data_IF_306399034402
#
_entry.id   IF_306399034402
#
_cell.length_a   1.000
_cell.length_b   1.000
_cell.length_c   1.000
_cell.angle_alpha   90.00
_cell.angle_beta   90.00
_cell.angle_gamma   90.00
#
_symmetry.space_group_name_H-M   'P 1'
#
loop_
_entity.id
_entity.type
_entity.pdbx_description
1 polymer ?
#
# COMPACT_ATOMS: atom_id res chain seq x y z
N UNK A 1 -9.53 7.37 -34.61
CA UNK A 1 -9.12 7.51 -32.72
C UNK A 1 -7.73 7.14 -32.41
N UNK A 2 -7.21 8.15 -32.93
CA UNK A 2 -5.38 7.52 -32.71
C UNK A 2 -4.46 8.69 -32.58
N UNK A 3 -4.74 9.70 -31.36
CA UNK A 3 -3.99 10.73 -30.64
C UNK A 3 -4.10 10.08 -29.09
N UNK A 4 -4.13 9.51 -28.86
CA UNK A 4 -3.13 8.69 -27.71
C UNK A 4 -1.93 8.43 -27.03
N UNK A 5 -1.02 9.30 -26.70
CA UNK A 5 0.50 9.18 -27.12
C UNK A 5 0.39 7.35 -26.22
N UNK A 6 1.03 6.50 -26.76
CA UNK A 6 1.58 5.19 -26.84
C UNK A 6 2.54 4.94 -25.41
N UNK A 7 3.27 6.27 -25.42
CA UNK A 7 3.86 6.50 -23.97
C UNK A 7 3.98 7.40 -23.28
N UNK A 8 4.07 6.73 -22.05
CA UNK A 8 4.01 7.81 -21.01
C UNK A 8 4.97 8.34 -20.63
N UNK A 9 5.56 8.98 -20.41
CA UNK A 9 6.63 10.16 -20.02
C UNK A 9 6.90 9.79 -18.77
N UNK A 10 6.74 8.90 -17.96
CA UNK A 10 7.58 8.81 -16.70
C UNK A 10 8.91 8.56 -17.00
N UNK A 11 10.01 9.66 -16.36
CA UNK A 11 11.52 9.01 -17.00
C UNK A 11 12.27 8.01 -16.15
N UNK A 12 11.56 7.51 -15.42
CA UNK A 12 12.31 6.42 -14.33
C UNK A 12 11.59 4.52 -14.67
N UNK A 13 11.24 4.56 -15.05
CA UNK A 13 10.49 2.90 -15.09
C UNK A 13 10.74 2.58 -16.63
N UNK A 14 11.94 1.44 -16.88
CA UNK A 14 11.78 0.54 -18.14
C UNK A 14 10.82 -0.08 -18.32
N UNK A 15 10.64 0.25 -19.84
CA UNK A 15 9.48 -0.58 -20.82
C UNK A 15 10.17 -1.77 -20.50
N UNK A 16 9.56 -3.10 -19.83
CA UNK A 16 10.15 -4.27 -20.12
C UNK A 16 8.66 -5.33 -19.01
N UNK A 17 7.70 -5.24 -19.86
CA UNK A 17 6.83 -6.72 -19.24
C UNK A 17 7.49 -8.48 -19.57
N UNK A 18 8.97 -8.53 -19.94
CA UNK A 18 8.98 -9.53 -20.39
C UNK A 18 11.27 -9.34 -20.12
N UNK A 19 11.59 -9.86 -19.14
CA UNK A 19 12.94 -9.58 -18.66
C UNK A 19 13.07 -8.68 -17.52
N UNK A 20 14.21 -9.54 -17.00
CA UNK A 20 15.10 -8.78 -15.46
C UNK A 20 15.18 -7.13 -16.44
N UNK A 21 15.38 -6.17 -15.46
CA UNK A 21 15.65 -4.75 -16.22
C UNK A 21 16.99 -5.13 -15.86
N UNK A 22 18.45 -4.96 -16.86
CA UNK A 22 19.41 -5.33 -16.93
C UNK A 22 19.97 -3.77 -16.80
N UNK A 23 20.41 -3.56 -15.05
CA UNK A 23 21.39 -2.37 -14.88
C UNK A 23 22.37 -2.49 -15.11
N UNK A 24 23.26 -1.46 -16.17
CA UNK A 24 24.68 -1.61 -16.09
C UNK A 24 25.26 -1.19 -14.97
N UNK A 25 26.61 -1.44 -14.95
CA UNK A 25 27.39 -1.57 -13.56
C UNK A 25 27.99 -0.21 -13.19
N UNK A 26 28.07 0.07 -14.51
CA UNK A 26 28.52 1.47 -14.54
C UNK A 26 27.84 2.68 -14.61
N UNK A 27 25.97 2.25 -14.70
CA UNK A 27 25.86 3.17 -14.31
C UNK A 27 25.79 4.23 -12.61
N UNK A 28 25.56 5.33 -13.27
CA UNK A 28 24.92 6.21 -12.01
C UNK A 28 23.97 6.19 -10.40
N UNK A 29 24.52 5.82 -9.30
CA UNK A 29 23.79 5.45 -8.80
C UNK A 29 22.29 6.26 -8.58
N UNK A 30 21.73 7.21 -8.89
CA UNK A 30 20.61 8.14 -8.96
C UNK A 30 19.69 7.29 -10.06
N UNK A 31 20.50 6.78 -11.28
CA UNK A 31 19.61 5.71 -12.51
C UNK A 31 19.35 4.62 -12.14
N UNK A 32 19.98 4.03 -11.60
CA UNK A 32 20.06 2.47 -10.83
C UNK A 32 18.64 2.90 -9.73
N UNK A 33 18.66 3.92 -8.85
CA UNK A 33 17.68 3.79 -7.58
C UNK A 33 16.34 4.46 -8.84
N UNK A 34 16.47 5.16 -9.78
CA UNK A 34 15.27 5.67 -10.65
C UNK A 34 14.23 4.45 -11.37
N UNK A 35 15.30 3.00 -11.12
CA UNK A 35 15.03 1.85 -12.29
C UNK A 35 14.19 1.35 -11.11
N UNK A 36 14.57 1.16 -10.18
CA UNK A 36 14.01 0.32 -8.87
C UNK A 36 12.61 1.37 -8.17
N UNK A 37 12.50 1.74 -8.55
CA UNK A 37 11.54 3.11 -7.68
C UNK A 37 10.00 1.88 -8.02
N UNK A 38 9.71 1.65 -9.41
CA UNK A 38 8.84 1.25 -9.82
C UNK A 38 8.07 -0.15 -8.96
N UNK A 39 9.01 -0.68 -8.59
CA UNK A 39 8.67 -2.14 -7.90
C UNK A 39 8.09 -1.30 -6.30
N UNK A 40 9.01 -0.60 -5.30
CA UNK A 40 9.13 -0.14 -4.47
C UNK A 40 7.56 0.55 -4.36
N UNK A 41 6.79 1.57 -5.54
CA UNK A 41 5.86 1.81 -5.06
C UNK A 41 4.88 1.09 -5.63
N UNK A 42 4.52 0.09 -6.44
CA UNK A 42 3.49 -0.97 -6.61
C UNK A 42 3.42 -1.84 -4.92
N UNK A 43 4.65 -1.88 -4.12
CA UNK A 43 4.40 -2.59 -2.86
C UNK A 43 3.51 -1.24 -1.81
N UNK A 44 4.17 -0.41 -1.95
CA UNK A 44 4.09 1.19 -0.98
C UNK A 44 2.53 1.41 -0.91
N UNK A 45 1.94 1.32 -1.85
CA UNK A 45 0.83 1.95 -2.50
C UNK A 45 -0.67 0.65 -1.69
N UNK A 46 -0.15 -0.91 -1.27
CA UNK A 46 -0.56 -1.77 -0.62
C UNK A 46 -1.14 -1.11 0.99
N UNK A 47 0.24 -0.31 1.57
CA UNK A 47 -0.11 -0.11 2.49
C UNK A 47 -0.97 1.20 3.06
N UNK A 48 -1.61 1.92 2.05
CA UNK A 48 -2.10 3.10 1.77
C UNK A 48 -3.66 2.88 1.75
N UNK A 49 -4.13 1.67 1.64
CA UNK A 49 -5.55 1.30 1.79
C UNK A 49 -6.54 2.19 2.38
N UNK A 50 -7.50 2.06 2.16
CA UNK A 50 -8.93 2.41 3.22
C UNK A 50 -9.25 1.52 4.86
N UNK A 51 -8.57 0.14 4.38
CA UNK A 51 -8.45 -0.08 5.86
C UNK A 51 -7.19 0.63 7.02
N UNK A 52 -6.20 0.37 6.38
CA UNK A 52 -5.61 1.20 7.28
C UNK A 52 -6.10 2.86 7.55
N UNK A 53 -6.26 3.74 6.85
CA UNK A 53 -7.21 4.60 7.39
C UNK A 53 -7.67 4.67 8.31
N UNK A 54 -9.21 3.65 8.45
CA UNK A 54 -10.35 3.91 9.53
C UNK A 54 -9.62 3.38 10.88
N UNK A 55 -8.50 2.84 10.72
CA UNK A 55 -7.95 2.39 11.88
C UNK A 55 -6.77 3.66 12.64
N UNK A 56 -6.20 4.28 11.36
CA UNK A 56 -5.30 5.57 12.16
C UNK A 56 -6.03 6.84 11.84
N UNK A 57 -7.21 7.17 11.45
CA UNK A 57 -8.43 8.24 12.11
C UNK A 57 -9.33 8.14 12.97
N UNK A 58 -9.62 6.85 13.52
CA UNK A 58 -10.28 6.04 14.69
C UNK A 58 -9.47 7.04 16.03
N UNK A 59 -7.82 6.27 15.88
CA UNK A 59 -7.00 6.84 16.63
C UNK A 59 -6.33 7.99 17.01
N UNK A 60 -6.33 8.76 15.54
CA UNK A 60 -6.49 10.33 15.75
C UNK A 60 -7.08 10.73 16.50
N UNK A 61 -7.96 10.15 16.15
CA UNK A 61 -9.76 11.09 17.04
C UNK A 61 -9.75 10.86 18.34
N UNK A 62 -9.67 9.68 18.86
CA UNK A 62 -9.88 8.84 19.78
C UNK A 62 -8.35 9.80 20.88
N UNK A 63 -7.33 9.20 20.24
CA UNK A 63 -6.01 9.46 21.49
C UNK A 63 -5.27 10.39 20.82
N UNK A 64 -5.64 11.32 19.53
CA UNK A 64 -4.92 12.54 19.31
C UNK A 64 -3.42 11.94 19.08
N UNK A 65 -2.28 12.28 19.49
CA UNK A 65 -1.34 11.64 19.00
C UNK A 65 -0.52 10.57 19.28
N UNK A 66 -1.11 10.06 20.85
CA UNK A 66 -0.53 9.12 21.88
C UNK A 66 -0.08 7.76 20.97
N UNK A 67 -0.74 7.29 19.76
CA UNK A 67 -0.55 6.27 19.02
C UNK A 67 0.37 6.51 18.37
N UNK A 68 0.82 7.56 17.84
CA UNK A 68 1.98 8.04 16.03
C UNK A 68 2.81 7.00 16.65
N UNK A 69 3.51 7.06 17.51
CA UNK A 69 4.99 6.17 17.82
C UNK A 69 4.55 4.35 17.59
N UNK A 70 3.37 4.01 17.24
CA UNK A 70 2.67 2.49 17.34
C UNK A 70 2.81 2.50 15.56
N UNK A 71 2.06 3.20 15.00
CA UNK A 71 2.25 3.65 13.18
C UNK A 71 3.72 3.52 12.68
N UNK A 72 4.36 4.58 13.77
CA UNK A 72 5.68 5.15 13.21
C UNK A 72 6.66 3.02 13.11
N UNK A 73 6.63 2.97 14.26
CA UNK A 73 7.27 1.53 14.94
C UNK A 73 6.85 0.56 14.29
N UNK A 74 5.51 0.34 13.30
CA UNK A 74 4.57 -0.41 12.62
C UNK A 74 5.33 -0.52 11.31
N UNK A 75 5.48 0.50 10.52
CA UNK A 75 6.06 1.26 9.37
C UNK A 75 7.57 0.62 9.43
N UNK A 76 8.23 1.21 10.06
CA UNK A 76 10.06 0.27 10.00
C UNK A 76 9.34 -1.00 10.41
N UNK A 77 8.95 -1.47 10.76
CA UNK A 77 9.11 -3.27 10.52
C UNK A 77 8.00 -3.64 9.41
N UNK A 78 7.26 -3.05 8.81
CA UNK A 78 7.21 -3.01 7.52
C UNK A 78 8.32 -3.19 6.69
N UNK A 79 8.87 -2.32 6.24
CA UNK A 79 9.62 -1.75 5.39
C UNK A 79 10.57 -2.71 5.93
N UNK A 80 11.52 -2.99 7.11
CA UNK A 80 12.26 -4.22 7.54
C UNK A 80 12.02 -5.25 6.77
N UNK A 81 10.45 -6.09 6.64
CA UNK A 81 10.44 -7.62 6.01
C UNK A 81 10.01 -7.11 4.44
N UNK A 82 9.83 -6.34 3.91
CA UNK A 82 9.62 -5.39 3.03
C UNK A 82 10.91 -5.86 2.15
N UNK A 83 12.03 -5.32 2.65
CA UNK A 83 13.58 -5.54 2.50
C UNK A 83 14.05 -7.10 2.60
N UNK A 84 13.73 -7.83 3.54
CA UNK A 84 13.80 -9.31 3.32
C UNK A 84 12.95 -9.94 2.36
N UNK A 85 11.71 -9.40 1.45
CA UNK A 85 11.26 -10.54 1.07
C UNK A 85 12.04 -9.84 -0.98
N UNK A 86 12.47 -8.45 -0.70
CA UNK A 86 12.98 -8.13 -1.83
C UNK A 86 14.25 -8.64 -2.10
N UNK A 87 14.69 -9.41 -0.85
CA UNK A 87 16.04 -9.32 -0.60
C UNK A 87 16.36 -10.95 -1.48
N UNK A 88 15.01 -11.75 -0.85
CA UNK A 88 14.64 -13.27 -0.94
C UNK A 88 14.60 -13.06 -2.62
N UNK A 89 13.84 -12.42 -3.52
CA UNK A 89 13.18 -12.43 -4.75
C UNK A 89 15.26 -12.18 -5.47
N UNK A 90 15.82 -11.04 -4.51
CA UNK A 90 16.77 -10.22 -5.85
C UNK A 90 17.93 -11.71 -5.87
N UNK A 91 17.95 -12.46 -4.55
CA UNK A 91 19.26 -13.25 -4.03
C UNK A 91 18.99 -14.96 -4.44
N UNK A 92 18.14 -15.51 -4.46
CA UNK A 92 17.55 -17.07 -4.79
C UNK A 92 16.29 -16.75 -6.28
N UNK A 93 16.30 -15.26 -6.88
CA UNK A 93 15.25 -15.39 -8.20
C UNK A 93 14.52 -16.38 -7.78
N UNK A 94 13.47 -16.03 -6.64
CA UNK A 94 12.08 -16.84 -6.98
C UNK A 94 11.41 -15.75 -5.60
N UNK A 95 9.81 -15.81 -6.08
CA UNK A 95 9.11 -15.14 -5.04
C UNK A 95 9.01 -15.87 -3.42
N UNK A 96 8.10 -15.75 -3.10
CA UNK A 96 8.65 -16.34 -0.90
C UNK A 96 7.12 -17.62 -1.44
N UNK A 97 6.57 -17.39 -2.02
CA UNK A 97 5.45 -18.51 -2.18
C UNK A 97 6.09 -19.96 -2.71
N UNK A 98 7.46 -19.74 -4.30
CA UNK A 98 7.99 -20.77 -4.52
C UNK A 98 9.13 -21.26 -3.40
N UNK A 99 9.60 -20.09 -2.80
CA UNK A 99 10.69 -20.76 -1.68
C UNK A 99 10.02 -21.45 -0.29
N UNK A 100 8.52 -20.81 0.03
CA UNK A 100 8.28 -21.88 0.70
C UNK A 100 7.64 -22.92 0.03
N UNK A 101 7.42 -23.10 -0.86
CA UNK A 101 6.80 -24.42 -1.95
C UNK A 101 7.94 -25.11 -1.54
N UNK A 102 9.32 -25.20 -2.11
CA UNK A 102 10.43 -25.85 -2.20
C UNK A 102 10.76 -26.53 -0.70
N UNK A 103 10.51 -25.68 0.61
CA UNK A 103 10.96 -25.64 2.11
C UNK A 103 9.87 -26.56 2.47
N UNK A 104 8.60 -26.18 2.56
CA UNK A 104 7.62 -26.86 3.38
C UNK A 104 6.95 -28.49 2.38
N UNK A 105 6.19 -29.21 3.90
CA UNK A 105 5.85 -30.33 3.22
C UNK A 105 3.95 -30.20 2.59
N UNK A 106 3.24 -30.78 1.92
CA UNK A 106 2.13 -30.40 1.59
C UNK A 106 1.01 -30.14 2.20
N UNK A 107 0.96 -30.89 3.66
CA UNK A 107 0.28 -29.96 4.11
C UNK A 107 1.09 -28.57 4.45
N UNK A 108 1.62 -27.75 5.04
CA UNK A 108 2.26 -26.31 5.12
C UNK A 108 2.21 -25.12 4.02
N UNK A 109 2.21 -26.27 2.86
CA UNK A 109 1.62 -25.54 1.72
C UNK A 109 0.39 -25.07 1.26
N UNK A 110 -0.52 -26.34 1.63
CA UNK A 110 -1.66 -25.81 1.68
C UNK A 110 -2.32 -24.88 2.70
N UNK A 111 -1.81 -24.86 3.91
CA UNK A 111 -1.84 -23.27 5.08
C UNK A 111 -1.64 -22.63 4.60
N UNK A 112 -0.33 -22.28 3.82
CA UNK A 112 -0.02 -21.16 3.62
C UNK A 112 -0.83 -20.55 2.20
N UNK A 113 -1.24 -20.97 1.17
CA UNK A 113 -2.36 -21.04 0.24
C UNK A 113 -3.75 -20.48 0.55
N UNK A 114 -3.91 -21.33 1.28
CA UNK A 114 -5.33 -20.28 1.66
C UNK A 114 -5.61 -19.42 2.96
N UNK A 115 -4.39 -19.13 3.75
CA UNK A 115 -4.52 -18.13 4.12
C UNK A 115 -3.61 -16.88 3.56
N UNK A 116 -3.01 -17.19 2.45
CA UNK A 116 -3.05 -16.08 1.59
C UNK A 116 -3.78 -15.83 0.95
N UNK A 117 -4.87 -16.74 0.34
CA UNK A 117 -5.68 -16.40 -0.56
C UNK A 117 -7.14 -15.59 0.71
N UNK A 118 -7.19 -16.19 1.78
CA UNK A 118 -8.00 -15.51 2.58
C UNK A 118 -7.71 -13.86 2.89
N UNK A 119 -6.40 -13.95 3.06
CA UNK A 119 -6.06 -12.39 3.50
C UNK A 119 -5.96 -11.31 2.39
N UNK A 120 -5.63 -11.72 1.01
CA UNK A 120 -6.22 -11.04 -0.42
C UNK A 120 -7.46 -10.75 -0.38
N UNK A 121 -8.74 -11.35 -0.73
CA UNK A 121 -9.69 -11.88 -0.05
C UNK A 121 -9.96 -10.19 1.02
N UNK A 122 -9.91 -10.63 2.19
CA UNK A 122 -10.01 -9.74 3.22
C UNK A 122 -9.63 -8.06 2.77
N UNK A 123 -8.35 -7.68 2.10
CA UNK A 123 -7.86 -6.88 1.58
C UNK A 123 -8.51 -6.24 0.65
N UNK A 124 -9.78 -6.96 -0.17
CA UNK A 124 -10.06 -6.63 -1.30
C UNK A 124 -11.52 -5.95 -0.97
N UNK A 125 -12.09 -6.71 -0.21
CA UNK A 125 -13.39 -6.10 0.90
C UNK A 125 -13.38 -4.94 1.37
N UNK A 126 -11.53 -4.27 1.93
CA UNK A 126 -11.82 -3.32 2.88
C UNK A 126 -11.80 -2.27 1.71
N UNK A 127 -10.74 -2.46 0.30
CA UNK A 127 -10.69 -1.57 -0.92
C UNK A 127 -12.44 -1.21 -1.13
N UNK A 128 -12.81 -2.23 -1.96
CA UNK A 128 -14.12 -2.17 -2.10
C UNK A 128 -15.45 -1.24 -1.23
N UNK A 129 -15.30 -1.39 -0.01
CA UNK A 129 -16.16 -1.03 1.41
C UNK A 129 -15.58 0.59 1.14
N UNK A 130 -14.31 1.09 0.87
CA UNK A 130 -13.82 2.42 0.97
C UNK A 130 -13.79 3.38 -0.11
N UNK A 131 -14.16 2.45 -1.48
CA UNK A 131 -14.48 3.35 -2.55
C UNK A 131 -15.63 3.33 -2.09
N UNK A 132 -16.58 1.91 -1.75
CA UNK A 132 -17.99 2.46 -2.08
C UNK A 132 -18.43 3.74 -0.99
N UNK A 133 -17.81 3.68 0.11
CA UNK A 133 -18.04 4.91 1.00
C UNK A 133 -17.25 6.25 0.24
N UNK A 134 -16.51 6.21 -0.59
CA UNK A 134 -16.12 7.48 -1.23
C UNK A 134 -17.16 8.08 -2.09
N UNK A 135 -17.90 7.31 -2.45
CA UNK A 135 -18.47 6.92 -3.70
C UNK A 135 -20.18 7.66 -2.82
N UNK A 136 -20.07 6.82 -2.24
CA UNK A 136 -21.38 7.80 -1.12
C UNK A 136 -20.94 9.29 -0.78
N UNK A 137 -20.09 9.28 -0.07
CA UNK A 137 -19.31 10.94 0.11
C UNK A 137 -20.03 11.92 -0.68
N UNK A 138 -18.84 11.62 -1.75
CA UNK A 138 -18.90 12.37 -3.23
C UNK A 138 -19.89 12.30 -4.12
N UNK A 139 -20.97 12.20 -4.28
CA UNK A 139 -21.71 12.16 -5.28
C UNK A 139 -23.02 11.22 -4.92
N UNK A 140 -23.22 10.96 -3.24
CA UNK A 140 -24.43 10.93 -2.59
C UNK A 140 -24.96 9.64 -2.90
N UNK A 141 -24.38 8.93 -3.65
CA UNK A 141 -25.14 7.36 -4.05
C UNK A 141 -25.25 6.70 -3.15
N UNK A 142 -26.10 5.47 -2.80
CA UNK A 142 -26.77 4.39 -1.74
C UNK A 142 -25.46 4.00 -1.85
N UNK A 143 -24.61 3.35 -0.52
CA UNK A 143 -23.62 1.99 -0.90
C UNK A 143 -23.70 0.68 -2.08
N UNK A 144 -24.83 0.13 -1.80
CA UNK A 144 -25.65 -0.89 -2.44
C UNK A 144 -24.78 -0.17 -3.74
N UNK A 145 -25.29 0.82 -4.66
CA UNK A 145 -24.79 1.37 -5.79
C UNK A 145 -23.16 1.58 -6.00
N UNK A 146 -22.61 1.87 -4.80
CA UNK A 146 -20.82 2.34 -4.89
C UNK A 146 -20.43 0.63 -5.00
N UNK A 147 -20.61 -0.13 -4.33
CA UNK A 147 -20.50 -1.69 -4.32
C UNK A 147 -20.69 -2.01 -5.95
N UNK A 148 -22.04 -2.05 -6.33
CA UNK A 148 -21.65 -2.40 -7.87
C UNK A 148 -20.75 -1.68 -8.72
N UNK A 149 -20.74 -0.12 -8.68
CA UNK A 149 -19.21 0.77 -9.38
C UNK A 149 -18.12 0.43 -9.07
N UNK A 150 -17.84 -0.03 -7.66
CA UNK A 150 -16.58 -0.73 -7.99
C UNK A 150 -16.01 -2.01 -9.04
N UNK A 151 -16.64 -2.49 -9.16
CA UNK A 151 -16.52 -3.41 -10.01
C UNK A 151 -16.56 -3.33 -11.29
N UNK A 152 -16.55 -1.62 -11.57
CA UNK A 152 -16.17 -1.56 -12.99
C UNK A 152 -14.23 -1.53 -13.08
N UNK A 153 -13.71 -1.32 -11.48
CA UNK A 153 -12.31 -1.57 -11.10
C UNK A 153 -11.80 -2.69 -12.35
N UNK A 154 -12.45 -4.37 -11.93
CA UNK A 154 -11.81 -5.29 -12.45
C UNK A 154 -12.24 -5.19 -13.66
N UNK A 155 -13.18 -4.26 -14.66
CA UNK A 155 -13.27 -4.57 -16.24
C UNK A 155 -12.32 -3.44 -16.40
N UNK A 156 -11.73 -2.51 -16.00
CA UNK A 156 -10.07 -1.87 -15.68
C UNK A 156 -9.03 -2.56 -16.25
N UNK A 157 -8.94 -3.19 -14.93
CA UNK A 157 -7.97 -4.32 -14.80
C UNK A 157 -7.69 -5.38 -15.95
N UNK A 158 -8.82 -5.85 -16.04
CA UNK A 158 -9.13 -6.67 -17.32
C UNK A 158 -8.52 -6.12 -18.28
N UNK A 159 -9.57 -4.92 -18.72
CA UNK A 159 -9.04 -4.18 -20.35
C UNK A 159 -7.94 -3.64 -20.54
N UNK A 160 -7.06 -3.76 -19.23
CA UNK A 160 -5.43 -2.99 -19.11
C UNK A 160 -4.50 -4.74 -19.39
N UNK A 161 -5.30 -5.68 -19.02
CA UNK A 161 -4.35 -6.87 -19.50
C UNK A 161 -4.21 -7.10 -20.94
N UNK A 162 -2.48 -6.84 -20.93
CA UNK A 162 -1.52 -7.09 -22.00
C UNK A 162 -1.36 -5.41 -22.32
N UNK A 163 -1.94 -4.36 -22.07
CA UNK A 163 -1.43 -3.09 -22.24
C UNK A 163 0.21 -3.44 -21.30
N UNK A 164 1.24 -2.23 -21.84
CA UNK A 164 2.51 -2.62 -21.44
C UNK A 164 2.60 -1.67 -19.42
N UNK A 165 3.19 -2.44 -18.84
CA UNK A 165 3.40 -1.94 -17.11
C UNK A 165 3.42 -0.56 -16.89
N UNK A 166 4.10 0.07 -18.12
CA UNK A 166 4.11 1.54 -17.65
C UNK A 166 2.97 2.53 -17.77
N UNK A 167 1.40 1.80 -18.22
CA UNK A 167 0.30 2.53 -18.17
C UNK A 167 -0.63 2.48 -17.18
N UNK A 168 -0.35 1.51 -16.15
CA UNK A 168 -0.51 1.01 -15.11
C UNK A 168 0.40 1.71 -14.05
N UNK A 169 1.98 2.06 -13.90
CA UNK A 169 2.46 2.32 -13.08
C UNK A 169 2.27 4.04 -13.07
N UNK A 170 1.93 4.08 -14.56
CA UNK A 170 1.75 5.88 -14.63
C UNK A 170 0.33 6.55 -13.77
N UNK A 171 -0.88 5.81 -14.13
CA UNK A 171 -1.88 5.98 -13.46
C UNK A 171 -1.59 5.18 -11.89
N UNK A 172 -1.53 4.89 -11.46
CA UNK A 172 -0.81 4.05 -9.81
C UNK A 172 -0.07 5.17 -9.18
N UNK A 173 0.64 6.18 -10.00
CA UNK A 173 1.42 7.25 -9.39
C UNK A 173 1.18 8.44 -9.38
N UNK A 174 -0.14 8.61 -10.41
CA UNK A 174 -0.80 9.64 -10.48
C UNK A 174 -1.84 9.97 -9.59
N UNK A 175 -2.57 8.51 -8.82
CA UNK A 175 -3.07 8.65 -7.93
C UNK A 175 -2.67 8.52 -6.63
N UNK A 176 -1.53 7.96 -6.27
CA UNK A 176 -0.70 8.35 -5.02
C UNK A 176 -0.73 10.07 -4.68
N UNK A 177 0.37 10.38 -5.61
CA UNK A 177 0.06 11.99 -6.07
C UNK A 177 -0.62 12.77 -5.54
N UNK A 178 -1.85 12.34 -6.15
CA UNK A 178 -3.21 13.03 -5.99
C UNK A 178 -3.39 12.99 -4.42
N UNK A 179 -3.57 11.82 -3.70
CA UNK A 179 -3.93 11.29 -2.27
C UNK A 179 -2.43 11.92 -1.77
N UNK A 180 -1.61 12.32 -2.10
CA UNK A 180 -0.12 13.05 -1.29
C UNK A 180 -0.55 14.33 -1.25
N UNK A 181 -0.98 14.76 -2.18
CA UNK A 181 -1.31 16.27 -2.10
C UNK A 181 -2.87 16.47 -1.52
N UNK A 182 -3.69 15.67 -1.57
CA UNK A 182 -4.59 15.72 -0.51
C UNK A 182 -4.44 16.03 0.77
N UNK A 183 -3.54 15.17 1.48
CA UNK A 183 -3.35 15.06 2.77
C UNK A 183 -2.35 16.06 3.03
N UNK A 184 -1.59 16.33 2.36
CA UNK A 184 -0.31 17.84 2.64
C UNK A 184 -0.85 18.90 2.69
N UNK A 185 -1.59 19.17 1.78
CA UNK A 185 -2.74 20.28 1.77
C UNK A 185 -3.74 20.53 2.89
N UNK A 186 -4.30 19.32 3.14
CA UNK A 186 -5.39 19.30 4.47
C UNK A 186 -4.09 20.10 6.16
N UNK A 187 -2.74 19.16 6.39
CA UNK A 187 -1.69 19.46 7.11
C UNK A 187 -1.75 21.13 6.45
N UNK A 188 -1.36 21.28 5.69
CA UNK A 188 -1.26 22.71 5.42
C UNK A 188 -2.72 23.92 5.71
N UNK A 189 -3.53 23.55 5.35
CA UNK A 189 -4.68 24.15 6.08
C UNK A 189 -4.61 24.49 7.61
N UNK A 190 -5.25 22.99 8.13
CA UNK A 190 -4.73 22.83 9.56
C UNK A 190 -3.87 22.24 10.28
N UNK A 191 -2.14 23.28 10.57
CA UNK A 191 -0.65 22.84 10.93
C UNK A 191 -0.94 22.15 12.21
N UNK A 192 -0.61 21.31 12.56
CA UNK A 192 -0.79 20.52 13.85
C UNK A 192 0.25 21.13 15.05
N UNK A 193 0.14 21.00 16.11
CA UNK A 193 1.32 21.32 16.79
C UNK A 193 2.41 20.51 16.98
N UNK A 194 3.07 20.46 16.12
CA UNK A 194 4.80 19.72 15.64
C UNK A 194 5.09 19.06 16.89
N UNK A 195 4.98 20.30 18.03
CA UNK A 195 5.74 19.66 19.37
C UNK A 195 4.92 18.42 20.03
N UNK A 196 3.52 18.42 19.89
CA UNK A 196 2.87 17.57 20.25
C UNK A 196 3.09 15.97 19.45
N UNK A 197 2.94 16.44 18.01
CA UNK A 197 3.71 15.35 17.05
C UNK A 197 5.08 14.74 17.61
N UNK A 198 5.81 15.53 17.58
CA UNK A 198 7.24 14.72 18.24
C UNK A 198 6.67 14.40 19.78
N UNK A 199 6.21 14.73 20.80
CA UNK A 199 5.74 13.82 21.92
C UNK A 199 5.79 12.68 21.55
N UNK A 200 4.43 12.45 20.62
CA UNK A 200 4.01 11.14 20.11
C UNK A 200 4.40 10.21 19.69
N UNK A 201 5.61 10.36 18.56
CA UNK A 201 6.78 9.66 18.22
C UNK A 201 7.25 8.82 19.77
N UNK A 202 7.21 9.35 20.68
CA UNK A 202 7.82 8.68 22.02
C UNK A 202 7.28 7.37 22.53
N UNK A 203 7.51 6.67 22.61
CA UNK A 203 6.33 5.46 23.51
C UNK A 203 6.20 6.18 24.83
N UNK A 204 5.02 6.50 25.05
CA UNK A 204 4.05 7.09 26.42
C UNK A 204 2.74 6.48 26.66
N UNK A 205 2.40 6.81 27.53
CA UNK A 205 0.75 6.12 28.22
C UNK A 205 0.02 6.97 27.27
N UNK A 206 -1.09 6.17 27.02
CA UNK A 206 -2.33 6.78 26.25
C UNK A 206 -3.09 7.75 26.53
N UNK A 207 -3.14 7.32 28.41
CA UNK A 207 -3.91 8.43 28.93
C UNK A 207 -5.00 7.50 29.56
N UNK A 208 -6.39 8.31 29.09
CA UNK A 208 -7.50 7.27 29.54
C UNK A 208 -7.96 6.22 28.19
N UNK A 209 -8.74 4.97 28.97
CA UNK A 209 -9.24 4.31 28.47
C UNK A 209 -8.19 2.99 27.79
N UNK A 210 -6.85 3.06 28.19
CA UNK A 210 -5.87 1.79 27.95
C UNK A 210 -6.56 0.76 26.84
N UNK A 211 -7.39 0.20 27.38
CA UNK A 211 -7.92 -1.14 26.20
C UNK A 211 -8.27 -0.87 24.95
N UNK A 212 -8.76 0.30 25.03
CA UNK A 212 -9.45 1.04 23.27
C UNK A 212 -8.26 1.24 22.63
N UNK A 213 -6.96 1.97 23.39
CA UNK A 213 -5.96 2.27 22.56
C UNK A 213 -4.93 0.70 22.25
N UNK A 214 -4.80 -0.09 23.61
CA UNK A 214 -4.30 -1.59 23.49
C UNK A 214 -5.21 -2.29 21.91
N UNK A 215 -6.18 -1.85 21.73
CA UNK A 215 -7.01 -2.82 20.53
C UNK A 215 -6.95 -2.10 19.32
N UNK A 216 -6.61 -0.58 19.40
CA UNK A 216 -6.29 0.53 18.33
C UNK A 216 -4.79 0.02 17.89
N UNK A 217 -4.09 0.40 18.70
CA UNK A 217 -2.72 -0.06 18.72
C UNK A 217 -2.08 -1.78 18.09
N UNK A 218 -2.90 -2.25 18.60
CA UNK A 218 -3.05 -4.11 18.20
C UNK A 218 -3.40 -3.89 16.64
N UNK A 219 -4.57 -3.53 16.37
CA UNK A 219 -5.02 -2.90 15.19
C UNK A 219 -4.07 -2.63 14.21
N UNK A 220 -3.35 -1.20 14.34
CA UNK A 220 -2.77 -0.57 13.20
C UNK A 220 -1.30 -1.30 13.01
N UNK A 221 -0.66 -1.81 14.43
CA UNK A 221 0.47 -3.44 13.88
C UNK A 221 -0.07 -4.79 13.31
N UNK A 222 -1.49 -4.89 13.10
CA UNK A 222 -1.45 -6.30 12.70
C UNK A 222 -2.23 -5.88 11.51
N UNK A 223 -2.57 -4.15 10.99
CA UNK A 223 -3.05 -4.30 9.64
C UNK A 223 -1.59 -3.63 8.71
N UNK A 224 -0.20 -3.13 9.37
CA UNK A 224 0.79 -2.62 8.87
C UNK A 224 1.52 -3.72 8.08
N UNK A 225 1.28 -5.02 8.76
CA UNK A 225 2.24 -6.80 7.53
C UNK A 225 1.22 -7.23 7.00
N UNK A 226 0.57 -6.78 5.30
CA UNK A 226 0.04 -7.45 4.80
C UNK A 226 0.77 -8.77 4.21
N UNK A 227 0.26 -9.95 4.06
CA UNK A 227 0.98 -10.84 3.65
C UNK A 227 0.89 -11.11 1.92
#
# INVERSE_FOLDING_TARGET
MRFLPTTATAPFCPSEVKGSITIDAGASRWLKLKRFFGPGLLVAIGYMDPGNWATDIQAGSQFGYALLWVVAFSSIAAIFLQMLAARLGLVAGKDLAQASYDRYGPFGRAVQWVTAEVSIIACDIAEVLGCALAFKLLLGVPLAWGIVLTALDTVIVLGLQGKGFRQIEAIVLGLIATMAFCFVAQVAITPPDWHAVARGLVPGDPGHDRKDAIVLALGIVGATIMP
#
